data_IF_195826217353
#
_entry.id   IF_195826217353
#
_cell.length_a   1.000
_cell.length_b   1.000
_cell.length_c   1.000
_cell.angle_alpha   90.00
_cell.angle_beta   90.00
_cell.angle_gamma   90.00
#
_symmetry.space_group_name_H-M   'P 1'
#
loop_
_entity.id
_entity.type
_entity.pdbx_description
1 polymer ?
#
# COMPACT_ATOMS: atom_id res chain seq x y z
N UNK A 1 27.51 -38.99 18.23
CA UNK A 1 25.87 -38.63 18.49
C UNK A 1 25.34 -38.01 16.94
N UNK A 2 24.18 -38.73 16.94
CA UNK A 2 23.73 -37.73 15.46
C UNK A 2 22.77 -36.92 16.06
N UNK A 3 22.84 -35.60 16.04
CA UNK A 3 21.67 -34.71 16.76
C UNK A 3 21.54 -34.33 15.08
N UNK A 4 19.82 -34.95 15.06
CA UNK A 4 19.08 -34.97 13.79
C UNK A 4 17.99 -33.48 14.60
N UNK A 5 18.15 -32.03 14.09
CA UNK A 5 16.98 -31.86 14.09
C UNK A 5 15.86 -31.54 13.25
N UNK A 6 15.26 -32.40 14.01
CA UNK A 6 13.26 -32.24 13.49
C UNK A 6 13.06 -30.58 13.07
N UNK A 7 13.35 -30.30 11.91
CA UNK A 7 12.62 -29.32 10.91
C UNK A 7 10.61 -29.64 11.47
N UNK A 8 10.58 -29.30 12.26
CA UNK A 8 8.79 -28.81 12.29
C UNK A 8 8.41 -28.31 11.04
N UNK A 9 8.49 -28.41 10.12
CA UNK A 9 7.71 -28.37 8.52
C UNK A 9 6.24 -27.96 9.28
N UNK A 10 5.82 -26.61 9.61
CA UNK A 10 4.42 -26.41 9.25
C UNK A 10 3.94 -26.30 7.95
N UNK A 11 3.69 -27.68 7.67
CA UNK A 11 2.94 -27.89 6.37
C UNK A 11 1.54 -27.27 6.87
N UNK A 12 1.26 -26.39 5.88
CA UNK A 12 0.42 -25.37 6.20
C UNK A 12 -0.73 -26.46 5.23
N UNK A 13 -1.76 -27.04 5.27
CA UNK A 13 -2.60 -27.41 4.84
C UNK A 13 -2.84 -26.40 2.92
N UNK A 14 -2.68 -26.75 1.86
CA UNK A 14 -2.89 -25.84 0.83
C UNK A 14 -4.33 -25.42 0.87
N UNK A 15 -4.72 -24.10 1.01
CA UNK A 15 -5.98 -23.84 0.86
C UNK A 15 -6.73 -24.08 -0.25
N UNK A 16 -7.75 -24.49 0.24
CA UNK A 16 -9.01 -25.05 -0.84
C UNK A 16 -9.52 -24.11 -1.77
N UNK A 17 -10.43 -24.45 -2.67
CA UNK A 17 -11.13 -23.25 -3.30
C UNK A 17 -11.84 -22.25 -3.06
N UNK A 18 -12.63 -22.60 -1.76
CA UNK A 18 -13.43 -21.83 -1.16
C UNK A 18 -12.66 -21.13 0.16
N UNK A 19 -11.51 -21.45 0.54
CA UNK A 19 -10.54 -20.76 1.41
C UNK A 19 -10.59 -19.70 0.44
N UNK A 20 -9.04 -20.05 -0.38
CA UNK A 20 -8.77 -19.22 -1.43
C UNK A 20 -10.04 -17.61 -1.89
N UNK A 21 -10.99 -17.87 -2.26
CA UNK A 21 -12.50 -17.31 -3.06
C UNK A 21 -12.63 -16.27 -1.63
N UNK A 22 -12.74 -16.47 -0.29
CA UNK A 22 -12.68 -16.10 0.72
C UNK A 22 -11.20 -14.75 0.99
N UNK A 23 -10.56 -15.32 0.84
CA UNK A 23 -9.04 -14.33 1.10
C UNK A 23 -8.40 -13.50 -0.02
N UNK A 24 -9.37 -13.84 -1.07
CA UNK A 24 -8.95 -12.77 -2.43
C UNK A 24 -10.32 -12.11 -2.20
N UNK A 25 -11.25 -12.29 -2.36
CA UNK A 25 -12.89 -11.12 -1.95
C UNK A 25 -12.24 -10.07 -0.87
N UNK A 26 -11.19 -10.72 0.47
CA UNK A 26 -10.81 -10.07 1.61
C UNK A 26 -9.77 -9.10 1.17
N UNK A 27 -8.96 -8.92 0.50
CA UNK A 27 -7.61 -8.64 -0.29
C UNK A 27 -8.77 -7.47 -1.32
N UNK A 28 -9.27 -7.84 -1.88
CA UNK A 28 -9.89 -6.61 -2.57
C UNK A 28 -10.69 -5.71 -1.91
N UNK A 29 -11.74 -6.28 -1.28
CA UNK A 29 -11.94 -5.12 -0.33
C UNK A 29 -11.22 -4.27 0.57
N UNK A 30 -9.32 -4.71 1.36
CA UNK A 30 -8.80 -4.55 2.11
C UNK A 30 -8.61 -2.89 0.74
N UNK A 31 -8.00 -3.40 -0.74
CA UNK A 31 -7.63 -2.82 -1.59
C UNK A 31 -8.40 -1.72 -1.97
N UNK A 32 -9.92 -1.73 -1.98
CA UNK A 32 -10.89 -0.73 -2.28
C UNK A 32 -10.74 0.05 -1.36
N UNK A 33 -10.75 -0.22 0.03
CA UNK A 33 -11.01 0.61 1.06
C UNK A 33 -9.76 1.86 0.99
N UNK A 34 -8.46 1.08 1.07
CA UNK A 34 -7.23 1.99 0.78
C UNK A 34 -6.89 2.65 -0.27
N UNK A 35 -7.31 2.50 -1.44
CA UNK A 35 -7.17 3.20 -2.53
C UNK A 35 -8.64 4.21 -2.50
N UNK A 36 -9.48 3.94 -1.61
CA UNK A 36 -10.37 5.06 -1.68
C UNK A 36 -9.95 6.03 -0.32
N UNK A 37 -9.04 5.92 0.70
CA UNK A 37 -8.56 6.62 1.64
C UNK A 37 -7.27 7.39 0.79
N UNK A 38 -6.55 6.70 -0.11
CA UNK A 38 -5.65 7.58 -0.94
C UNK A 38 -6.36 8.47 -1.82
N UNK A 39 -7.52 8.22 -2.40
CA UNK A 39 -7.98 9.28 -2.95
C UNK A 39 -8.65 10.34 -2.13
N UNK A 40 -8.68 10.38 -0.76
CA UNK A 40 -9.40 11.30 0.07
C UNK A 40 -8.12 12.21 0.72
N UNK A 41 -7.22 11.91 0.57
CA UNK A 41 -5.83 12.25 0.94
C UNK A 41 -5.38 12.88 -0.38
N UNK A 42 -5.34 12.87 -1.05
CA UNK A 42 -5.41 13.39 -2.60
C UNK A 42 -6.32 14.62 -2.81
N UNK A 43 -7.18 14.62 -2.84
CA UNK A 43 -8.13 15.51 -2.94
C UNK A 43 -7.87 16.33 -1.62
N UNK A 44 -7.76 16.17 -0.22
CA UNK A 44 -7.37 17.18 0.86
C UNK A 44 -6.74 17.85 0.85
N UNK A 45 -5.26 17.33 -0.25
CA UNK A 45 -4.04 17.96 -0.57
C UNK A 45 -4.41 19.06 -1.50
N UNK A 46 -5.16 19.10 -2.46
CA UNK A 46 -5.78 19.59 -3.95
C UNK A 46 -6.54 20.34 -3.34
N UNK A 47 -7.95 20.25 -2.51
CA UNK A 47 -8.77 21.58 -1.87
C UNK A 47 -7.60 22.76 -1.18
N UNK A 48 -6.77 22.04 -0.43
CA UNK A 48 -5.94 22.81 0.61
C UNK A 48 -4.43 23.69 -0.34
N UNK A 49 -4.10 22.88 -1.45
CA UNK A 49 -3.60 23.86 -2.54
C UNK A 49 -4.16 24.72 -3.05
N UNK A 50 -5.03 24.33 -3.74
CA UNK A 50 -5.84 24.93 -4.92
C UNK A 50 -6.67 26.44 -4.29
N UNK A 51 -6.65 26.79 -2.85
CA UNK A 51 -7.03 28.12 -2.47
C UNK A 51 -6.14 28.81 -2.95
N UNK A 52 -6.39 29.91 -3.73
CA UNK A 52 -5.69 31.70 -3.12
C UNK A 52 -6.18 32.11 -1.67
N UNK A 53 -6.66 31.24 -0.99
CA UNK A 53 -7.49 32.21 -0.11
C UNK A 53 -6.52 31.88 1.04
N UNK A 54 -7.28 33.47 1.11
CA UNK A 54 -6.21 34.20 2.70
C UNK A 54 -6.23 33.46 3.73
N UNK A 55 -6.89 32.50 4.27
CA UNK A 55 -6.64 31.27 5.65
C UNK A 55 -5.78 30.37 5.24
N UNK A 56 -4.12 31.19 5.83
CA UNK A 56 -3.17 29.89 5.47
C UNK A 56 -2.76 29.58 6.91
N UNK A 57 -3.35 29.73 7.69
CA UNK A 57 -3.56 28.99 9.08
C UNK A 57 -4.59 27.36 9.25
N UNK A 58 -5.37 27.60 8.01
CA UNK A 58 -6.16 26.43 8.20
C UNK A 58 -5.62 25.05 7.74
N UNK A 59 -4.59 25.20 6.85
CA UNK A 59 -3.67 24.42 6.71
C UNK A 59 -3.08 23.27 7.42
N UNK A 60 -2.60 24.62 8.41
CA UNK A 60 -1.06 24.60 9.89
C UNK A 60 -2.19 23.68 10.90
N UNK A 61 -3.89 24.01 10.92
CA UNK A 61 -4.69 23.31 11.53
C UNK A 61 -4.55 22.14 11.22
N UNK A 62 -4.30 21.14 10.07
CA UNK A 62 -5.16 20.31 9.37
C UNK A 62 -3.81 19.20 9.65
N UNK A 63 -2.49 19.64 9.74
CA UNK A 63 -1.37 18.66 9.33
C UNK A 63 -1.39 17.79 10.84
N UNK A 64 -2.07 18.35 12.25
CA UNK A 64 -1.84 16.61 13.25
C UNK A 64 -2.89 16.17 12.85
N UNK A 65 -4.40 16.50 12.00
CA UNK A 65 -5.72 15.35 11.84
C UNK A 65 -4.80 14.48 10.97
N UNK A 66 -3.94 15.34 9.66
CA UNK A 66 -3.82 14.56 8.43
C UNK A 66 -2.56 13.84 8.97
N UNK A 67 -1.96 13.99 9.52
CA UNK A 67 -0.42 12.99 10.42
C UNK A 67 -1.19 11.67 10.88
N UNK A 68 -2.57 11.74 11.82
CA UNK A 68 -3.12 10.54 12.27
C UNK A 68 -3.90 10.12 11.50
N UNK A 69 -4.38 10.42 10.30
CA UNK A 69 -4.78 9.62 9.23
C UNK A 69 -4.17 8.98 8.63
N UNK A 70 -2.46 9.74 8.13
CA UNK A 70 -1.35 8.72 7.48
C UNK A 70 -0.79 7.72 7.99
N UNK A 71 -0.49 7.87 9.76
CA UNK A 71 -0.21 7.17 10.32
C UNK A 71 -0.83 5.55 10.47
N UNK A 72 -2.17 5.59 10.95
CA UNK A 72 -3.39 4.68 10.47
C UNK A 72 -3.25 3.65 9.04
N UNK A 73 -3.43 4.62 7.63
CA UNK A 73 -3.25 4.74 6.93
C UNK A 73 -1.80 3.74 6.37
N UNK A 74 -0.76 4.06 6.85
CA UNK A 74 0.37 3.49 6.56
C UNK A 74 0.55 1.77 7.25
N UNK A 75 -0.32 1.79 8.53
CA UNK A 75 -0.43 0.29 9.08
C UNK A 75 -1.08 -0.45 8.73
N UNK A 76 -1.89 -0.13 7.88
CA UNK A 76 -3.47 -1.11 7.36
C UNK A 76 -2.36 -1.22 5.88
N UNK A 77 -1.95 -0.74 5.52
CA UNK A 77 -0.98 -0.91 4.44
C UNK A 77 -0.17 -1.94 4.52
N UNK A 78 0.45 -1.85 5.79
CA UNK A 78 1.34 -2.89 6.37
C UNK A 78 0.95 -4.34 5.88
N UNK A 79 -0.19 -4.09 6.75
CA UNK A 79 -0.83 -5.49 7.14
C UNK A 79 -1.28 -5.89 5.49
N UNK A 80 -1.79 -5.38 4.85
CA UNK A 80 -2.39 -5.90 3.59
C UNK A 80 -1.02 -6.17 2.75
N UNK A 81 -0.29 -5.37 2.87
CA UNK A 81 1.25 -6.17 1.78
C UNK A 81 1.75 -7.60 2.06
N UNK A 82 1.74 -7.30 4.00
CA UNK A 82 2.37 -8.64 4.33
C UNK A 82 1.56 -9.68 4.00
N UNK A 83 -0.02 -9.89 3.60
CA UNK A 83 -0.48 -11.16 3.11
C UNK A 83 -0.79 -11.16 1.84
N UNK A 84 -0.35 -9.96 0.90
CA UNK A 84 0.13 -10.12 -0.14
C UNK A 84 1.02 -10.90 -0.66
N UNK A 85 2.66 -10.46 0.14
CA UNK A 85 4.21 -11.26 0.04
C UNK A 85 3.92 -12.38 0.96
N UNK A 86 3.42 -12.87 1.64
CA UNK A 86 3.38 -14.11 2.34
C UNK A 86 2.98 -15.45 1.90
N UNK A 87 1.23 -14.58 0.94
CA UNK A 87 0.33 -15.56 0.98
C UNK A 87 0.27 -15.72 -0.80
N UNK A 88 -0.13 -14.65 -0.90
CA UNK A 88 -0.66 -14.29 -2.66
C UNK A 88 0.44 -14.49 -3.83
N UNK A 89 1.13 -13.85 -3.59
CA UNK A 89 2.36 -13.83 -4.49
C UNK A 89 2.98 -15.08 -4.93
N UNK A 90 3.00 -15.59 -3.81
CA UNK A 90 3.70 -17.23 -3.89
C UNK A 90 3.40 -17.76 -4.62
N UNK A 91 1.52 -18.25 -4.29
CA UNK A 91 0.96 -19.14 -4.46
C UNK A 91 0.57 -18.86 -6.02
N UNK A 92 0.43 -17.34 -6.32
CA UNK A 92 0.29 -16.97 -7.75
C UNK A 92 1.64 -17.53 -8.63
N UNK A 93 3.01 -17.05 -7.72
CA UNK A 93 4.10 -17.60 -8.73
C UNK A 93 4.04 -19.17 -9.03
N UNK A 94 3.48 -20.09 -8.65
CA UNK A 94 3.30 -21.15 -8.68
C UNK A 94 2.77 -21.53 -9.38
N UNK A 95 1.41 -21.16 -9.53
CA UNK A 95 0.07 -21.45 -10.54
C UNK A 95 0.46 -20.67 -12.15
N UNK A 96 1.07 -19.19 -11.81
CA UNK A 96 1.65 -18.92 -13.19
C UNK A 96 2.76 -18.76 -13.68
N UNK A 97 3.22 -19.70 -14.82
CA UNK A 97 3.90 -20.01 -15.25
C UNK A 97 4.62 -18.90 -16.46
N UNK A 98 5.75 -18.55 -16.01
CA UNK A 98 5.87 -17.08 -16.15
C UNK A 98 6.08 -16.91 -17.53
N UNK A 99 5.98 -18.06 -18.55
CA UNK A 99 5.63 -17.95 -19.74
C UNK A 99 4.36 -18.48 -21.00
N UNK A 100 3.13 -17.94 -19.94
CA UNK A 100 2.12 -18.35 -20.13
C UNK A 100 1.26 -17.01 -19.86
N UNK A 101 2.26 -15.82 -19.27
CA UNK A 101 1.72 -14.65 -18.45
C UNK A 101 2.64 -13.46 -18.36
N UNK A 102 1.98 -11.92 -19.19
CA UNK A 102 2.18 -11.02 -19.08
C UNK A 102 2.01 -10.06 -19.07
N UNK A 103 2.05 -9.59 -17.74
CA UNK A 103 3.83 -9.25 -17.43
C UNK A 103 3.45 -10.88 -16.17
N UNK A 104 4.88 -11.22 -16.37
CA UNK A 104 4.77 -12.29 -15.42
C UNK A 104 4.19 -12.06 -13.72
N UNK A 105 3.67 -12.91 -12.93
CA UNK A 105 3.10 -12.31 -11.72
C UNK A 105 5.03 -11.65 -10.67
N UNK A 106 6.37 -12.45 -11.14
CA UNK A 106 6.96 -11.62 -10.46
C UNK A 106 7.43 -10.67 -11.09
N UNK A 107 7.28 -10.27 -12.70
CA UNK A 107 7.61 -9.11 -12.71
C UNK A 107 6.63 -7.77 -12.23
N UNK A 108 5.11 -8.19 -12.21
CA UNK A 108 4.48 -7.34 -10.83
C UNK A 108 4.59 -7.18 -10.18
N UNK A 109 5.29 -8.18 -8.70
CA UNK A 109 5.50 -8.03 -7.57
C UNK A 109 6.96 -7.30 -7.45
N UNK A 110 8.21 -7.27 -8.64
CA UNK A 110 8.78 -6.25 -8.33
C UNK A 110 8.62 -4.73 -8.72
N UNK A 111 7.71 -4.36 -9.64
CA UNK A 111 7.23 -2.96 -9.82
C UNK A 111 6.06 -2.75 -8.71
N UNK A 112 5.62 -3.89 -8.27
CA UNK A 112 4.76 -3.23 -6.75
C UNK A 112 5.82 -2.95 -5.89
N UNK A 113 6.43 -3.64 -5.51
CA UNK A 113 7.95 -3.36 -4.81
C UNK A 113 8.27 -2.05 -4.60
N UNK A 114 8.74 -1.90 -5.81
CA UNK A 114 9.85 -0.65 -6.31
C UNK A 114 8.52 0.72 -6.07
N UNK A 115 7.45 0.64 -6.37
CA UNK A 115 6.11 1.69 -5.87
C UNK A 115 6.15 2.13 -4.58
N UNK A 116 6.13 0.45 -3.88
CA UNK A 116 5.94 0.52 -2.57
C UNK A 116 6.96 1.32 -1.77
N UNK A 117 8.57 0.83 -2.33
CA UNK A 117 9.63 1.51 -1.25
C UNK A 117 10.05 2.61 -1.36
N UNK A 118 9.43 3.35 -2.81
CA UNK A 118 9.40 4.64 -3.01
C UNK A 118 8.59 5.77 -2.38
N UNK A 119 7.02 5.49 -2.22
CA UNK A 119 6.27 5.58 -0.72
C UNK A 119 6.61 5.54 0.22
N UNK A 120 7.23 4.62 0.60
CA UNK A 120 7.86 4.30 1.61
C UNK A 120 8.89 5.68 2.35
N UNK A 121 9.80 5.80 1.02
CA UNK A 121 10.69 7.36 1.74
C UNK A 121 10.46 8.36 2.36
N UNK A 122 8.74 8.52 1.48
CA UNK A 122 8.12 10.11 1.72
C UNK A 122 7.55 10.28 2.96
N UNK A 123 6.59 9.06 3.60
CA UNK A 123 5.37 9.32 4.12
C UNK A 123 6.61 9.56 5.85
N UNK A 124 7.28 8.39 6.27
CA UNK A 124 8.39 9.12 7.48
C UNK A 124 8.64 9.95 7.15
N UNK A 125 9.17 10.92 6.02
CA UNK A 125 9.12 12.45 5.64
C UNK A 125 8.51 13.71 6.26
N UNK A 126 7.24 13.22 5.65
CA UNK A 126 6.13 13.84 6.35
C UNK A 126 5.34 13.58 7.55
N UNK A 127 5.94 12.26 8.26
CA UNK A 127 5.50 11.88 9.55
C UNK A 127 6.77 13.05 10.78
N UNK A 128 7.43 13.20 10.11
CA UNK A 128 8.55 13.32 10.98
C UNK A 128 8.45 15.06 11.18
N UNK A 129 8.47 15.70 9.62
CA UNK A 129 8.34 16.81 9.86
C UNK A 129 7.08 17.30 10.46
N UNK A 130 5.96 16.67 10.11
CA UNK A 130 4.55 17.57 10.79
C UNK A 130 4.92 17.10 12.79
N UNK A 131 5.66 16.48 13.11
CA UNK A 131 6.01 16.36 14.29
C UNK A 131 6.79 17.89 15.21
N UNK A 132 7.07 18.70 14.00
CA UNK A 132 7.43 20.25 14.34
C UNK A 132 6.34 21.11 15.56
N UNK A 133 6.04 21.56 16.49
CA UNK A 133 5.12 22.33 17.06
C UNK A 133 4.91 23.20 15.80
N UNK A 134 3.61 23.50 15.90
CA UNK A 134 2.62 24.12 14.70
C UNK A 134 2.97 25.68 14.70
N UNK A 135 3.38 26.80 15.72
CA UNK A 135 4.35 27.57 16.29
C UNK A 135 5.21 27.86 15.74
N UNK A 136 5.80 27.00 15.15
CA UNK A 136 7.47 26.92 14.55
C UNK A 136 7.11 26.57 13.07
N UNK A 137 6.50 26.23 12.64
CA UNK A 137 6.25 26.15 10.94
C UNK A 137 5.96 27.52 10.04
N UNK A 138 6.71 27.59 9.22
CA UNK A 138 6.33 28.23 8.30
C UNK A 138 6.02 27.82 7.39
N UNK A 139 5.51 28.76 6.27
CA UNK A 139 4.99 28.14 4.87
C UNK A 139 5.67 27.56 4.02
N UNK A 140 7.08 27.48 3.99
CA UNK A 140 7.26 26.89 3.40
C UNK A 140 7.80 25.24 3.64
N UNK A 141 7.98 24.94 4.99
CA UNK A 141 7.62 23.57 5.26
C UNK A 141 6.86 23.37 5.15
N UNK A 142 5.24 23.79 5.18
CA UNK A 142 4.40 22.92 4.95
C UNK A 142 3.80 22.54 4.02
N UNK A 143 4.48 23.46 2.69
CA UNK A 143 4.54 23.26 1.73
C UNK A 143 5.17 21.81 0.87
N UNK A 144 6.73 21.95 1.84
CA UNK A 144 7.39 21.18 1.57
C UNK A 144 6.92 19.34 2.12
N UNK A 145 6.16 19.57 3.33
CA UNK A 145 5.50 18.18 4.01
C UNK A 145 4.26 17.85 3.24
N UNK A 146 3.42 18.91 2.74
CA UNK A 146 2.41 18.53 1.38
C UNK A 146 3.02 17.92 -0.01
N UNK A 147 4.30 17.97 -0.58
CA UNK A 147 5.09 17.85 -1.36
C UNK A 147 4.91 15.90 -0.93
N UNK A 148 5.92 15.86 0.18
CA UNK A 148 6.06 14.51 0.46
C UNK A 148 5.15 13.86 1.11
N UNK A 149 3.80 14.20 0.95
CA UNK A 149 3.16 13.20 1.00
C UNK A 149 2.20 13.19 0.11
N UNK A 150 2.17 13.81 -1.07
CA UNK A 150 1.51 13.83 -2.43
C UNK A 150 2.29 12.68 -3.43
N UNK A 151 3.88 13.19 -3.12
CA UNK A 151 4.86 12.19 -4.02
C UNK A 151 4.35 10.76 -2.82
N UNK A 152 4.53 10.48 -2.07
CA UNK A 152 3.81 9.27 -1.34
C UNK A 152 2.70 8.82 -2.11
N UNK A 153 1.67 9.36 -2.11
CA UNK A 153 0.35 9.01 -2.48
C UNK A 153 0.58 8.58 -4.22
N UNK A 154 0.73 9.48 -4.82
CA UNK A 154 1.28 9.39 -6.20
C UNK A 154 2.04 7.92 -6.22
N UNK A 155 2.98 7.44 -5.75
CA UNK A 155 3.81 6.07 -5.79
C UNK A 155 2.95 5.04 -5.44
N UNK A 156 1.93 4.78 -3.87
CA UNK A 156 1.18 4.40 -3.82
C UNK A 156 -0.19 3.77 -5.19
N UNK A 157 -0.77 5.25 -5.77
CA UNK A 157 -1.57 5.16 -6.93
C UNK A 157 -1.35 4.02 -7.73
N UNK A 158 0.15 4.14 -8.05
CA UNK A 158 0.78 3.68 -9.40
C UNK A 158 0.76 2.27 -8.20
N UNK A 159 1.42 1.57 -7.17
CA UNK A 159 1.00 0.47 -6.76
C UNK A 159 -0.16 -0.17 -6.68
N UNK A 160 -1.20 0.56 -6.25
CA UNK A 160 -2.73 -0.23 -6.74
C UNK A 160 -3.22 -0.30 -8.18
N UNK A 161 -2.75 0.24 -8.94
CA UNK A 161 -2.81 0.10 -10.61
C UNK A 161 -2.23 -0.85 -10.70
N UNK A 162 -1.07 -1.56 -10.41
CA UNK A 162 0.02 -2.44 -10.99
C UNK A 162 -1.03 -3.67 -10.32
N UNK A 163 -1.48 -3.76 -9.12
CA UNK A 163 -1.55 -4.65 -7.88
C UNK A 163 -2.84 -5.19 -8.97
N UNK A 164 -4.28 -3.92 -8.95
CA UNK A 164 -5.35 -4.55 -9.38
C UNK A 164 -5.41 -4.94 -11.04
N UNK A 165 -4.73 -4.26 -11.90
CA UNK A 165 -4.70 -4.68 -13.09
C UNK A 165 -3.68 -6.46 -13.40
N UNK A 166 -3.11 -6.52 -12.70
CA UNK A 166 -1.97 -7.98 -12.77
C UNK A 166 -1.81 -8.59 -11.78
N UNK A 167 -2.38 -8.55 -10.46
CA UNK A 167 -2.22 -9.31 -9.01
C UNK A 167 -4.14 -10.10 -9.10
N UNK A 168 -4.35 -8.82 -8.66
CA UNK A 168 -5.97 -9.34 -8.19
C UNK A 168 -6.33 -10.05 -9.34
N UNK A 169 -6.35 -9.57 -10.50
CA UNK A 169 -7.40 -9.93 -11.82
C UNK A 169 -6.59 -11.39 -12.25
N UNK A 170 -5.22 -11.83 -11.98
CA UNK A 170 -4.76 -13.03 -12.27
C UNK A 170 -5.08 -13.91 -10.90
N UNK A 171 -5.48 -13.44 -10.11
CA UNK A 171 -5.27 -14.27 -8.61
C UNK A 171 -7.17 -14.97 -9.10
N UNK A 172 -8.03 -14.24 -9.52
CA UNK A 172 -9.33 -14.74 -9.70
C UNK A 172 -9.41 -15.17 -10.67
N UNK A 173 -8.55 -15.30 -11.21
CA UNK A 173 -8.48 -16.73 -13.03
C UNK A 173 -7.61 -17.83 -12.21
N UNK A 174 -7.25 -17.44 -11.29
CA UNK A 174 -6.56 -19.17 -10.36
C UNK A 174 -7.44 -20.06 -9.76
N UNK A 175 -8.54 -18.91 -8.87
CA UNK A 175 -9.38 -19.45 -8.18
C UNK A 175 -10.18 -20.40 -9.29
N UNK A 176 -10.92 -19.49 -10.58
CA UNK A 176 -11.75 -20.34 -11.30
C UNK A 176 -10.96 -22.06 -11.83
N UNK A 177 -9.76 -21.71 -11.90
CA UNK A 177 -9.42 -23.00 -12.63
C UNK A 177 -8.54 -24.42 -11.72
N UNK A 178 -9.28 -23.80 -10.52
CA UNK A 178 -9.30 -24.89 -9.05
C UNK A 178 -10.93 -25.28 -8.61
#
# INVERSE_FOLDING_TARGET
MKNTVENDGYVTEPMNSGEWLQFVNRLEKEHAFLAQELNQFYTTLQTANGNNSQDENGWIDMIPALRRLVLGYTLQLGQHLEMEEQILLPAMELYCKAEHTYPSVRFSSLLMEQHFHSARAYFPMFIDQTNTPKEWLSRNEVKNMATYLREGLIMLAEYFKVEQQFVLRQAEQMIKDM
#
